data_IF_422851157864
#
_entry.id   IF_422851157864
#
_cell.length_a   1.000
_cell.length_b   1.000
_cell.length_c   1.000
_cell.angle_alpha   90.00
_cell.angle_beta   90.00
_cell.angle_gamma   90.00
#
_symmetry.space_group_name_H-M   'P 1'
#
loop_
_entity.id
_entity.type
_entity.pdbx_description
1 polymer ?
#
# COMPACT_ATOMS: atom_id res chain seq x y z
N UNK A 1 -7.13 34.67 5.59
CA UNK A 1 -7.37 32.95 6.12
C UNK A 1 -8.71 32.88 6.63
N UNK A 2 -9.77 32.03 5.39
CA UNK A 2 -11.25 31.90 5.58
C UNK A 2 -11.44 31.22 6.52
N UNK A 3 -12.88 31.99 7.83
CA UNK A 3 -13.29 31.28 9.23
C UNK A 3 -13.82 29.94 8.71
N UNK A 4 -13.19 29.23 8.39
CA UNK A 4 -13.89 27.84 8.24
C UNK A 4 -13.47 26.90 9.58
N UNK A 5 -14.59 26.90 10.43
CA UNK A 5 -14.62 26.53 11.61
C UNK A 5 -13.91 25.05 11.61
N UNK A 6 -12.89 24.61 12.12
CA UNK A 6 -11.84 23.40 12.24
C UNK A 6 -13.01 21.83 12.75
N UNK A 7 -13.74 21.33 12.34
CA UNK A 7 -13.84 20.26 12.71
C UNK A 7 -12.63 19.65 13.54
N UNK A 8 -12.56 19.41 14.29
CA UNK A 8 -11.18 18.40 14.83
C UNK A 8 -12.19 17.07 14.72
N UNK A 9 -13.39 16.56 14.57
CA UNK A 9 -13.75 15.09 15.13
C UNK A 9 -13.77 14.62 13.80
N UNK A 10 -13.57 14.95 12.53
CA UNK A 10 -12.70 14.35 11.30
C UNK A 10 -11.59 14.70 10.36
N UNK A 11 -10.66 15.37 11.57
CA UNK A 11 -9.59 15.94 10.74
C UNK A 11 -8.26 14.71 10.87
N UNK A 12 -8.86 13.25 11.43
CA UNK A 12 -8.03 12.17 11.30
C UNK A 12 -8.55 11.44 10.27
N UNK A 13 -9.92 11.57 9.58
CA UNK A 13 -10.33 11.11 8.37
C UNK A 13 -10.34 11.85 7.84
N UNK A 14 -9.74 13.17 7.63
CA UNK A 14 -9.10 13.82 6.50
C UNK A 14 -7.99 13.62 5.93
N UNK A 15 -6.93 13.39 7.20
CA UNK A 15 -5.74 13.06 7.13
C UNK A 15 -5.35 12.19 6.72
N UNK A 16 -6.00 11.27 6.78
CA UNK A 16 -6.32 9.24 6.05
C UNK A 16 -6.59 9.25 4.51
N UNK A 17 -7.18 10.70 4.13
CA UNK A 17 -7.85 10.65 3.18
C UNK A 17 -6.22 11.27 1.86
N UNK A 18 -5.89 12.17 2.35
CA UNK A 18 -4.62 12.76 2.01
C UNK A 18 -3.22 12.23 2.02
N UNK A 19 -3.39 11.01 2.94
CA UNK A 19 -2.28 9.83 3.14
C UNK A 19 -2.69 9.02 2.20
N UNK A 20 -3.82 8.58 1.77
CA UNK A 20 -4.05 7.17 0.92
C UNK A 20 -4.08 8.03 -0.77
N UNK A 21 -4.37 9.72 -0.89
CA UNK A 21 -4.31 10.03 -2.05
C UNK A 21 -2.78 10.16 -2.52
N UNK A 22 -1.55 10.64 -1.70
CA UNK A 22 -0.36 10.30 -1.60
C UNK A 22 -0.02 9.30 -2.13
N UNK A 23 -0.47 7.87 -1.34
CA UNK A 23 0.38 6.68 -1.41
C UNK A 23 0.32 5.82 -2.47
N UNK A 24 -1.13 6.65 -3.44
CA UNK A 24 -2.22 6.07 -4.51
C UNK A 24 -0.87 6.51 -5.08
N UNK A 25 -0.71 7.74 -5.61
CA UNK A 25 -0.36 9.04 -6.66
C UNK A 25 1.42 8.03 -6.43
N UNK A 26 2.25 7.74 -5.45
CA UNK A 26 3.56 6.97 -5.26
C UNK A 26 3.62 5.47 -6.24
N UNK A 27 2.10 4.73 -5.50
CA UNK A 27 1.98 3.43 -6.42
C UNK A 27 2.37 3.75 -7.98
N UNK A 28 1.45 4.15 -8.28
CA UNK A 28 1.10 4.71 -10.10
C UNK A 28 2.38 5.38 -10.62
N UNK A 29 3.36 5.63 -9.74
CA UNK A 29 4.62 6.04 -9.95
C UNK A 29 5.47 4.52 -9.92
N UNK A 30 5.25 3.56 -9.18
CA UNK A 30 6.20 2.96 -8.72
C UNK A 30 5.89 1.74 -10.28
N UNK A 31 4.17 1.74 -10.48
CA UNK A 31 3.88 0.85 -12.13
C UNK A 31 4.79 1.14 -13.03
N UNK A 32 5.01 2.28 -13.46
CA UNK A 32 5.98 2.33 -14.55
C UNK A 32 6.93 1.59 -14.85
N UNK A 33 7.89 1.04 -13.33
CA UNK A 33 9.01 0.59 -13.49
C UNK A 33 8.71 -1.37 -13.63
N UNK A 34 7.07 -1.79 -13.93
CA UNK A 34 6.53 -3.04 -13.93
C UNK A 34 7.01 -3.48 -15.28
N UNK A 35 6.91 -4.63 -15.81
CA UNK A 35 7.33 -5.11 -16.92
C UNK A 35 5.91 -4.66 -17.96
N UNK A 36 5.76 -4.60 -19.07
CA UNK A 36 4.09 -3.77 -19.32
C UNK A 36 3.47 -5.11 -19.56
N UNK A 37 3.51 -6.09 -19.30
CA UNK A 37 2.23 -7.06 -19.55
C UNK A 37 2.13 -7.86 -17.42
N UNK A 38 2.71 -6.92 -17.07
CA UNK A 38 2.63 -7.51 -15.08
C UNK A 38 1.33 -6.70 -14.80
N UNK A 39 0.91 -7.23 -13.83
CA UNK A 39 -0.56 -6.34 -13.13
C UNK A 39 -0.19 -5.19 -12.46
N UNK A 40 -0.90 -4.17 -12.50
CA UNK A 40 -0.78 -3.07 -12.10
C UNK A 40 -1.19 -2.98 -10.29
N UNK A 41 0.26 -2.60 -9.65
CA UNK A 41 -0.01 -2.29 -8.19
C UNK A 41 -1.43 -1.27 -7.75
N UNK A 42 -2.06 -1.42 -6.70
CA UNK A 42 -3.12 -0.44 -6.65
C UNK A 42 -3.04 -0.43 -4.63
N UNK A 43 -3.34 0.53 -4.18
CA UNK A 43 -3.87 0.60 -2.88
C UNK A 43 -4.97 0.04 -2.27
N UNK A 44 -5.31 -0.90 -1.52
CA UNK A 44 -6.67 -0.76 -1.06
C UNK A 44 -7.41 0.16 -0.38
N UNK A 45 -8.67 0.31 -1.17
CA UNK A 45 -9.48 0.83 -0.25
C UNK A 45 -8.96 1.13 1.75
N UNK A 46 -9.12 2.32 1.64
CA UNK A 46 -9.18 2.68 3.14
C UNK A 46 -9.77 2.17 4.73
N UNK A 47 -10.97 1.38 3.75
CA UNK A 47 -12.02 0.65 4.73
C UNK A 47 -11.74 -0.52 4.87
N UNK A 48 -10.96 -1.36 4.06
CA UNK A 48 -10.22 -2.75 3.72
C UNK A 48 -9.64 -3.29 5.15
N UNK A 49 -9.84 -4.50 5.56
CA UNK A 49 -8.77 -4.77 6.94
C UNK A 49 -8.60 -4.32 8.27
N UNK A 50 -9.83 -3.24 8.41
CA UNK A 50 -9.41 -2.32 9.30
C UNK A 50 -9.61 -3.05 10.56
N UNK A 51 -8.74 -2.50 11.90
CA UNK A 51 -9.03 -2.91 13.41
C UNK A 51 -9.64 -1.30 14.25
N UNK A 52 -9.60 -0.56 13.53
CA UNK A 52 -9.62 0.73 14.22
C UNK A 52 -11.12 1.89 13.41
N UNK A 53 -11.50 2.41 14.20
CA UNK A 53 -12.90 3.69 13.53
C UNK A 53 -13.68 2.99 13.00
N UNK A 54 -14.45 3.75 12.06
CA UNK A 54 -16.11 3.20 11.90
C UNK A 54 -15.76 1.73 11.47
N UNK A 55 -15.34 1.78 10.34
CA UNK A 55 -15.20 -0.13 9.44
C UNK A 55 -14.81 -0.74 10.25
N UNK A 56 -14.04 -0.17 12.09
CA UNK A 56 -13.97 -2.14 12.34
C UNK A 56 -14.43 -2.83 12.53
N UNK A 57 -13.49 -4.40 12.67
CA UNK A 57 -14.91 -5.25 12.58
C UNK A 57 -15.90 -5.45 11.27
N UNK A 58 -16.02 -4.55 10.01
CA UNK A 58 -16.66 -4.83 9.18
C UNK A 58 -16.07 -5.46 8.39
N UNK A 59 -16.76 -6.06 7.10
CA UNK A 59 -15.92 -6.87 5.72
C UNK A 59 -16.36 -5.85 4.65
N UNK A 60 -15.00 -5.21 3.94
CA UNK A 60 -15.21 -4.80 3.06
C UNK A 60 -14.35 -5.33 2.17
N UNK A 61 -14.59 -4.85 1.01
CA UNK A 61 -13.49 -5.51 -0.47
C UNK A 61 -12.11 -4.90 -0.43
N UNK A 62 -11.09 -4.81 -1.24
CA UNK A 62 -10.03 -4.28 -1.62
C UNK A 62 -10.50 -3.15 -2.55
N UNK A 63 -11.48 -3.05 -2.98
CA UNK A 63 -12.03 -1.91 -3.72
C UNK A 63 -13.05 -0.92 -2.94
N UNK A 64 -13.22 -1.43 -1.99
CA UNK A 64 -14.23 -0.83 -0.78
C UNK A 64 -15.80 -0.67 -1.11
N UNK A 65 -16.30 -1.99 -1.88
CA UNK A 65 -17.72 -2.34 -1.55
C UNK A 65 -17.68 -3.17 -0.44
N UNK A 66 -19.05 -3.19 0.01
CA UNK A 66 -19.37 -4.23 1.10
C UNK A 66 -18.83 -6.11 0.83
N UNK A 67 -17.92 -6.50 1.60
CA UNK A 67 -17.94 -7.89 1.02
C UNK A 67 -19.48 -8.85 1.42
N UNK A 68 -19.55 -9.63 0.51
CA UNK A 68 -21.11 -10.72 0.52
C UNK A 68 -20.58 -12.16 0.71
N UNK A 69 -20.88 -12.37 1.45
CA UNK A 69 -20.50 -13.98 1.84
C UNK A 69 -20.37 -14.18 3.36
N UNK A 70 -19.91 -15.48 3.37
CA UNK A 70 -19.54 -16.43 4.75
C UNK A 70 -18.84 -16.07 5.93
N UNK A 71 -18.52 -16.67 6.83
CA UNK A 71 -17.41 -15.93 7.60
C UNK A 71 -16.57 -17.44 7.27
N UNK A 72 -16.60 -18.14 6.00
CA UNK A 72 -15.52 -19.00 5.40
C UNK A 72 -15.22 -18.49 4.41
N UNK A 73 -15.73 -17.78 3.79
CA UNK A 73 -15.63 -16.93 2.63
C UNK A 73 -14.92 -15.79 2.89
N UNK A 74 -14.98 -15.14 3.99
CA UNK A 74 -14.35 -14.13 4.01
C UNK A 74 -12.69 -14.74 4.60
N UNK A 75 -12.89 -15.84 5.38
CA UNK A 75 -11.39 -16.63 5.48
C UNK A 75 -10.52 -16.62 4.30
N UNK A 76 -11.41 -17.28 3.15
CA UNK A 76 -10.63 -17.58 2.22
C UNK A 76 -10.00 -16.46 1.46
N UNK A 77 -11.24 -15.24 1.43
CA UNK A 77 -10.56 -14.39 0.32
C UNK A 77 -9.65 -13.49 1.75
N UNK A 78 -9.38 -13.38 2.61
CA UNK A 78 -8.70 -12.76 3.19
C UNK A 78 -7.04 -13.64 2.83
N UNK A 79 -7.05 -14.84 3.08
CA UNK A 79 -6.05 -16.05 2.66
C UNK A 79 -5.44 -15.25 1.29
N UNK A 80 -5.94 -15.45 0.08
CA UNK A 80 -5.77 -15.19 -0.92
C UNK A 80 -5.19 -13.52 -1.06
N UNK A 81 -5.35 -12.66 -0.56
CA UNK A 81 -5.28 -11.19 -1.20
C UNK A 81 -4.29 -10.85 0.44
N UNK A 82 -3.62 -11.14 1.06
CA UNK A 82 -2.85 -10.96 2.35
C UNK A 82 -1.75 -11.86 2.51
N UNK A 83 -0.58 -11.43 2.84
CA UNK A 83 0.55 -12.40 3.26
C UNK A 83 0.23 -13.40 3.58
N UNK A 84 0.46 -14.89 3.56
CA UNK A 84 0.30 -16.16 4.22
C UNK A 84 1.46 -16.25 5.15
N UNK A 85 1.48 -16.82 6.13
CA UNK A 85 2.76 -17.18 6.84
C UNK A 85 3.65 -17.91 6.37
N UNK A 86 3.35 -18.88 5.14
CA UNK A 86 3.93 -19.32 4.30
C UNK A 86 4.89 -18.74 3.19
N UNK A 87 4.17 -17.60 2.95
CA UNK A 87 4.69 -15.94 2.42
C UNK A 87 6.11 -15.52 2.69
N UNK A 88 6.21 -15.60 4.45
CA UNK A 88 7.18 -15.17 5.22
C UNK A 88 8.17 -15.80 5.44
N UNK A 89 8.14 -17.14 5.14
CA UNK A 89 9.15 -17.87 5.35
C UNK A 89 10.14 -17.89 3.56
N UNK A 90 8.90 -18.15 2.80
CA UNK A 90 9.80 -18.21 1.86
C UNK A 90 10.44 -16.65 1.04
N UNK A 91 10.46 -15.89 2.04
CA UNK A 91 10.94 -14.68 1.49
C UNK A 91 12.01 -14.95 2.49
N UNK A 92 11.88 -15.33 3.49
CA UNK A 92 13.62 -15.22 4.12
C UNK A 92 14.62 -16.09 3.51
N UNK A 93 14.59 -17.30 2.45
CA UNK A 93 15.50 -17.85 1.61
C UNK A 93 15.77 -17.07 0.31
N UNK A 94 14.42 -15.55 0.00
CA UNK A 94 14.21 -14.65 -0.72
C UNK A 94 15.93 -14.06 -1.02
N UNK A 95 15.81 -13.27 0.93
CA UNK A 95 16.74 -12.31 1.44
C UNK A 95 18.24 -13.21 1.47
N UNK A 96 18.50 -13.95 0.96
CA UNK A 96 19.97 -14.81 0.93
C UNK A 96 20.34 -14.66 -0.35
N UNK A 97 18.98 -14.41 -1.53
CA UNK A 97 19.38 -13.92 -2.65
C UNK A 97 19.85 -12.73 -3.37
N UNK A 98 20.46 -12.34 -4.31
CA UNK A 98 20.49 -11.29 -4.95
C UNK A 98 19.15 -10.79 -5.75
N UNK A 99 17.99 -10.53 -4.52
CA UNK A 99 16.51 -9.99 -4.72
C UNK A 99 16.21 -8.51 -5.61
N UNK A 100 17.17 -7.90 -4.94
CA UNK A 100 16.98 -6.59 -5.72
C UNK A 100 17.83 -5.94 -6.64
N UNK A 101 16.95 -5.60 -7.86
CA UNK A 101 18.05 -5.43 -8.91
C UNK A 101 19.09 -3.50 -8.81
N UNK A 102 20.52 -3.81 -8.87
CA UNK A 102 21.01 -2.76 -8.69
C UNK A 102 20.61 -1.57 -9.56
N UNK A 103 20.45 -0.44 -8.97
CA UNK A 103 20.01 0.69 -9.65
C UNK A 103 21.12 1.48 -9.79
N UNK A 104 21.73 2.13 -10.76
CA UNK A 104 22.59 3.13 -11.14
C UNK A 104 22.64 4.49 -10.86
N UNK A 105 23.63 5.21 -10.49
CA UNK A 105 22.72 6.35 -10.04
C UNK A 105 22.75 7.56 -11.14
N UNK A 106 21.78 7.64 -10.89
CA UNK A 106 21.37 9.04 -12.02
C UNK A 106 22.32 10.35 -12.12
N UNK A 107 22.38 10.74 -13.40
CA UNK A 107 23.50 11.98 -14.00
C UNK A 107 23.39 13.31 -12.50
N UNK A 108 21.93 13.50 -12.45
CA UNK A 108 21.93 14.28 -11.33
C UNK A 108 22.33 14.01 -9.76
N UNK A 109 21.95 12.76 -9.35
CA UNK A 109 22.92 11.88 -8.19
C UNK A 109 24.26 12.11 -8.52
N UNK A 110 24.66 11.76 -9.42
CA UNK A 110 26.46 11.90 -9.48
C UNK A 110 26.92 13.06 -9.47
N UNK A 111 26.11 14.58 -9.87
CA UNK A 111 26.95 15.76 -10.23
C UNK A 111 26.63 15.99 -9.04
N UNK A 112 25.05 15.35 -8.08
CA UNK A 112 25.32 16.71 -7.14
C UNK A 112 26.41 15.82 -5.52
N UNK A 113 26.90 14.53 -5.68
CA UNK A 113 27.87 13.72 -4.88
C UNK A 113 27.24 13.26 -4.06
N UNK A 114 25.99 13.03 -4.03
CA UNK A 114 24.94 12.50 -2.67
C UNK A 114 24.84 10.76 -3.57
N UNK A 115 25.07 10.16 -2.59
CA UNK A 115 25.40 8.53 -3.10
C UNK A 115 26.84 8.13 -2.93
N UNK A 116 27.91 8.74 -2.98
CA UNK A 116 29.26 8.76 -3.44
C UNK A 116 30.15 7.78 -2.26
N UNK A 117 29.73 8.66 -1.22
CA UNK A 117 29.92 7.56 0.14
C UNK A 117 28.79 6.44 1.03
N UNK A 118 28.76 5.63 0.60
CA UNK A 118 27.61 4.26 1.60
C UNK A 118 28.77 3.25 1.36
#
# INVERSE_FOLDING_TARGET
EAGIEVDKATLNEESRGHYHDEIAGEIRKLCGYLPEDAPKLYVPHENFNRKIGAAKGQKFNVDGTSFDGSDEDWADYLHNILPRDQDEIDLEEIFKQEWIANKPMSTRQIESGIGISA
#
